data_IF_140790783317
#
_entry.id   IF_140790783317
#
_cell.length_a   1.000
_cell.length_b   1.000
_cell.length_c   1.000
_cell.angle_alpha   90.00
_cell.angle_beta   90.00
_cell.angle_gamma   90.00
#
_symmetry.space_group_name_H-M   'P 1'
#
loop_
_entity.id
_entity.type
_entity.pdbx_description
1 polymer ?
#
# COMPACT_ATOMS: atom_id res chain seq x y z
N UNK A 1 -16.44 42.79 1.27
CA UNK A 1 -17.17 41.90 0.87
C UNK A 1 -16.27 40.56 0.32
N UNK A 2 -16.44 39.36 1.06
CA UNK A 2 -15.35 38.58 1.12
C UNK A 2 -16.31 37.28 -0.04
N UNK A 3 -15.64 37.08 -1.61
CA UNK A 3 -16.93 36.25 -2.07
C UNK A 3 -16.66 34.61 -1.69
N UNK A 4 -17.17 33.79 -1.39
CA UNK A 4 -17.34 32.32 -0.60
C UNK A 4 -16.48 31.39 -1.63
N UNK A 5 -15.81 30.47 -0.71
CA UNK A 5 -16.12 28.87 -0.88
C UNK A 5 -16.39 28.19 -2.16
N UNK A 6 -15.48 27.85 -3.24
CA UNK A 6 -15.88 26.31 -3.41
C UNK A 6 -14.35 25.51 -3.57
N UNK A 7 -14.58 24.82 -2.18
CA UNK A 7 -13.49 23.81 -2.22
C UNK A 7 -14.08 22.35 -2.61
N UNK A 8 -13.40 22.38 -3.46
CA UNK A 8 -13.48 20.86 -4.10
C UNK A 8 -13.06 20.07 -3.09
N UNK A 9 -14.08 19.44 -2.30
CA UNK A 9 -13.80 18.30 -1.23
C UNK A 9 -13.86 16.92 -2.35
N UNK A 10 -12.64 16.58 -3.13
CA UNK A 10 -12.07 15.35 -3.77
C UNK A 10 -12.17 14.49 -2.52
N UNK A 11 -13.58 13.67 -3.18
CA UNK A 11 -13.66 12.73 -1.95
C UNK A 11 -12.51 11.72 -2.25
N UNK A 12 -11.39 11.34 -1.25
CA UNK A 12 -10.70 10.25 -0.98
C UNK A 12 -11.44 9.10 -0.92
N UNK A 13 -11.25 8.11 -1.55
CA UNK A 13 -11.46 6.97 -1.32
C UNK A 13 -11.30 6.20 0.13
N UNK A 14 -11.90 6.84 0.81
CA UNK A 14 -11.63 6.39 2.32
C UNK A 14 -11.46 4.75 2.51
N UNK A 15 -10.80 3.97 2.03
CA UNK A 15 -10.99 2.42 1.97
C UNK A 15 -9.67 2.07 2.97
N UNK A 16 -9.60 3.05 3.72
CA UNK A 16 -8.96 2.54 5.41
C UNK A 16 -9.64 2.29 6.59
N UNK A 17 -10.62 2.11 6.49
CA UNK A 17 -11.86 2.10 7.79
C UNK A 17 -11.25 0.95 8.32
N UNK A 18 -10.46 1.51 9.83
CA UNK A 18 -9.91 1.48 10.69
C UNK A 18 -9.08 -0.04 10.50
N UNK A 19 -8.48 -0.60 9.68
CA UNK A 19 -8.51 -1.64 9.63
C UNK A 19 -6.63 -1.80 9.45
N UNK A 20 -5.62 -1.69 9.90
CA UNK A 20 -4.24 -1.63 9.56
C UNK A 20 -4.20 -2.30 8.10
N UNK A 21 -3.39 -1.46 7.20
CA UNK A 21 -3.06 -1.69 5.70
C UNK A 21 -2.89 -3.19 5.98
N UNK A 22 -3.17 -3.97 5.27
CA UNK A 22 -2.85 -5.93 5.43
C UNK A 22 -1.83 -6.14 4.03
N UNK A 23 -1.62 -5.09 3.25
CA UNK A 23 -1.30 -5.95 2.03
C UNK A 23 0.74 -5.52 2.44
N UNK A 24 1.53 -5.99 2.42
CA UNK A 24 3.01 -6.09 2.75
C UNK A 24 3.75 -6.03 1.42
N UNK A 25 4.30 -4.86 1.51
CA UNK A 25 5.36 -4.18 0.43
C UNK A 25 6.40 -4.75 1.11
N UNK A 26 7.28 -5.77 0.50
CA UNK A 26 8.58 -6.58 -0.10
C UNK A 26 9.66 -5.44 -0.72
N UNK A 27 10.86 -5.58 -0.33
CA UNK A 27 11.68 -4.92 -1.39
C UNK A 27 13.02 -6.13 -1.83
N UNK A 28 13.09 -7.12 -2.48
CA UNK A 28 14.04 -7.85 -2.51
C UNK A 28 15.65 -7.24 -2.55
N UNK A 29 16.29 -7.80 -2.38
CA UNK A 29 18.12 -7.87 -2.34
C UNK A 29 18.43 -7.10 -4.09
N UNK A 30 17.50 -7.85 -4.62
CA UNK A 30 17.98 -6.98 -6.40
C UNK A 30 17.09 -5.71 -6.12
N UNK A 31 16.49 -5.33 -5.74
CA UNK A 31 15.50 -3.86 -6.12
C UNK A 31 13.76 -4.22 -6.24
N UNK A 32 13.91 -5.78 -6.41
CA UNK A 32 12.46 -6.00 -7.09
C UNK A 32 11.83 -5.94 -6.02
N UNK A 33 10.56 -4.84 -6.53
CA UNK A 33 9.13 -4.50 -5.70
C UNK A 33 7.99 -5.14 -5.76
N UNK A 34 8.01 -6.29 -4.64
CA UNK A 34 6.74 -7.05 -4.72
C UNK A 34 5.62 -7.05 -3.23
N UNK A 35 4.52 -6.79 -3.57
CA UNK A 35 3.66 -6.78 -2.07
C UNK A 35 3.15 -8.39 -2.26
N UNK A 36 2.61 -9.17 -0.79
CA UNK A 36 2.07 -9.83 -0.23
C UNK A 36 1.01 -9.49 0.38
N UNK A 37 -0.41 -10.43 0.06
CA UNK A 37 -1.74 -10.24 0.78
C UNK A 37 -1.95 -11.45 1.54
N UNK A 38 -2.73 -11.19 2.61
CA UNK A 38 -3.02 -12.05 3.84
C UNK A 38 -3.75 -13.74 2.75
N UNK A 39 -3.03 -14.75 3.40
CA UNK A 39 -3.22 -15.91 2.84
C UNK A 39 -1.81 -16.39 2.09
N UNK A 40 -1.21 -16.02 1.94
CA UNK A 40 -0.24 -15.68 1.23
C UNK A 40 1.03 -16.67 1.92
N UNK A 41 1.64 -17.74 1.00
CA UNK A 41 2.48 -18.44 1.83
C UNK A 41 3.57 -17.98 2.64
N UNK A 42 3.96 -16.55 2.22
CA UNK A 42 4.86 -15.79 3.40
C UNK A 42 4.64 -14.99 3.68
N UNK A 43 3.33 -14.87 3.90
CA UNK A 43 2.99 -13.36 4.30
C UNK A 43 3.01 -12.88 5.58
N UNK A 44 3.09 -13.99 6.75
CA UNK A 44 3.43 -14.10 8.11
C UNK A 44 5.29 -13.60 8.03
N UNK A 45 5.98 -14.70 7.49
CA UNK A 45 7.27 -14.54 7.43
C UNK A 45 7.57 -13.23 6.74
N UNK A 46 7.14 -12.71 5.98
CA UNK A 46 7.71 -11.44 5.03
C UNK A 46 7.22 -9.97 6.65
N UNK A 47 8.71 -9.82 6.65
CA UNK A 47 8.82 -8.65 8.04
C UNK A 47 8.76 -7.10 6.80
N UNK A 48 8.10 -5.77 7.14
CA UNK A 48 8.18 -4.94 6.59
C UNK A 48 9.51 -4.03 7.33
N UNK A 49 10.33 -3.60 6.71
CA UNK A 49 11.37 -2.77 7.33
C UNK A 49 11.21 -1.68 6.09
N UNK A 50 10.51 -0.42 6.60
CA UNK A 50 10.74 0.84 6.00
C UNK A 50 12.24 1.57 5.48
N UNK A 51 13.38 1.05 6.31
CA UNK A 51 14.56 1.62 6.05
C UNK A 51 15.15 1.15 4.87
N UNK A 52 14.37 -0.24 4.21
CA UNK A 52 14.68 -0.44 3.29
C UNK A 52 13.88 -0.09 1.90
N UNK A 53 12.72 0.81 2.14
CA UNK A 53 12.05 1.38 1.07
C UNK A 53 10.76 0.44 0.85
N UNK A 54 10.51 -0.59 2.13
CA UNK A 54 9.18 -1.47 2.41
C UNK A 54 7.96 -0.61 3.08
N UNK A 55 7.19 -0.76 2.59
CA UNK A 55 5.36 -0.26 3.14
C UNK A 55 4.32 -1.21 3.10
N UNK A 56 3.79 -0.73 3.69
CA UNK A 56 2.12 -1.26 3.93
C UNK A 56 1.35 -0.44 3.21
N UNK A 57 0.78 -1.05 1.71
CA UNK A 57 -0.50 -0.74 1.47
C UNK A 57 -1.80 -1.43 1.87
N UNK A 58 -2.80 -0.50 1.72
CA UNK A 58 -4.12 -0.71 2.13
C UNK A 58 -4.84 -1.08 0.85
N UNK A 59 -4.21 -1.31 0.13
CA UNK A 59 -4.99 -1.99 -1.41
C UNK A 59 -4.47 -2.42 -2.36
N UNK A 60 -4.32 -3.90 -3.31
CA UNK A 60 -3.48 -4.22 -4.22
C UNK A 60 -3.26 -3.17 -5.43
N UNK A 61 -4.26 -2.63 -5.67
CA UNK A 61 -4.63 -0.97 -6.71
C UNK A 61 -3.27 0.06 -6.32
N UNK A 62 -2.96 0.58 -4.99
CA UNK A 62 -2.00 1.29 -4.71
C UNK A 62 -0.84 0.68 -4.86
N UNK A 63 -0.68 -0.48 -4.07
CA UNK A 63 0.92 -1.28 -4.70
C UNK A 63 0.86 -1.20 -6.06
N UNK A 64 -0.02 -1.70 -6.21
CA UNK A 64 0.57 -1.51 -8.27
C UNK A 64 0.58 -0.35 -8.63
N UNK A 65 0.01 0.70 -8.65
CA UNK A 65 0.22 2.37 -8.61
C UNK A 65 1.49 2.99 -8.01
N UNK A 66 1.74 2.58 -6.54
CA UNK A 66 2.99 2.06 -6.50
C UNK A 66 4.55 1.85 -7.49
N UNK A 67 4.28 0.87 -8.39
CA UNK A 67 4.97 0.03 -9.22
C UNK A 67 5.69 -1.01 -8.50
N UNK A 68 4.76 -1.86 -7.96
CA UNK A 68 4.98 -2.78 -7.16
C UNK A 68 3.67 -4.33 -7.66
N UNK A 69 4.68 -5.13 -7.78
CA UNK A 69 3.88 -6.68 -8.51
C UNK A 69 3.47 -7.43 -7.50
N UNK A 70 2.36 -8.12 -7.64
CA UNK A 70 2.36 -9.25 -6.84
C UNK A 70 3.40 -10.28 -6.53
N UNK A 71 3.63 -10.97 -5.30
CA UNK A 71 4.18 -12.07 -5.37
C UNK A 71 3.41 -13.09 -5.72
N UNK A 72 4.32 -14.10 -6.61
CA UNK A 72 3.99 -15.10 -7.13
C UNK A 72 3.61 -16.83 -5.99
N UNK A 73 4.31 -16.48 -5.23
CA UNK A 73 4.05 -17.33 -4.04
C UNK A 73 2.96 -16.91 -2.52
#
# INVERSE_FOLDING_TARGET
MLAAMLVAVISTPAFAQSGECRIKGNVSTKGERIYHVPGQKYYDDTRIQSSHGERWFCSEAEARAAGWRRSKV
#
